data_IF_496987693159
#
_entry.id   IF_496987693159
#
_cell.length_a   1.000
_cell.length_b   1.000
_cell.length_c   1.000
_cell.angle_alpha   90.00
_cell.angle_beta   90.00
_cell.angle_gamma   90.00
#
_symmetry.space_group_name_H-M   'P 1'
#
loop_
_entity.id
_entity.type
_entity.pdbx_description
1 polymer ?
#
# COMPACT_ATOMS: atom_id res chain seq x y z
N UNK A 1 -49.18 8.73 23.91
CA UNK A 1 -49.97 8.66 22.38
C UNK A 1 -48.85 9.63 21.25
N UNK A 2 -48.98 10.88 21.14
CA UNK A 2 -48.40 11.84 20.29
C UNK A 2 -46.76 11.35 20.44
N UNK A 3 -45.98 11.15 21.50
CA UNK A 3 -44.58 10.67 21.68
C UNK A 3 -43.99 9.73 20.81
N UNK A 4 -45.06 8.68 20.85
CA UNK A 4 -44.80 7.43 20.04
C UNK A 4 -44.58 7.66 18.43
N UNK A 5 -45.97 8.37 18.26
CA UNK A 5 -46.31 8.79 16.52
C UNK A 5 -44.39 10.11 16.13
N UNK A 6 -44.14 10.30 17.26
CA UNK A 6 -42.86 11.41 16.53
C UNK A 6 -41.59 10.73 17.03
N UNK A 7 -41.40 9.99 17.72
CA UNK A 7 -40.36 8.96 17.71
C UNK A 7 -40.33 7.75 16.48
N UNK A 8 -41.20 7.61 15.82
CA UNK A 8 -41.97 6.19 14.70
C UNK A 8 -41.45 7.08 13.25
N UNK A 9 -41.68 8.23 13.47
CA UNK A 9 -41.74 9.74 12.79
C UNK A 9 -40.33 9.60 12.47
N UNK A 10 -39.38 10.00 13.15
CA UNK A 10 -38.02 10.30 13.38
C UNK A 10 -37.44 8.63 13.08
N UNK A 11 -38.16 7.31 13.18
CA UNK A 11 -36.82 6.03 13.21
C UNK A 11 -37.03 5.95 11.85
N UNK A 12 -38.63 6.20 10.84
CA UNK A 12 -38.81 6.56 9.89
C UNK A 12 -38.00 6.93 8.43
N UNK A 13 -37.99 8.49 8.82
CA UNK A 13 -36.99 9.43 8.72
C UNK A 13 -35.62 8.49 8.18
N UNK A 14 -35.10 8.04 9.60
CA UNK A 14 -33.92 7.95 9.71
C UNK A 14 -33.56 6.75 8.37
N UNK A 15 -33.79 5.70 8.52
CA UNK A 15 -34.57 4.77 7.86
C UNK A 15 -34.80 4.51 6.29
N UNK A 16 -35.12 5.87 6.12
CA UNK A 16 -35.12 6.29 4.40
C UNK A 16 -33.99 7.34 3.95
N UNK A 17 -33.61 7.98 5.00
CA UNK A 17 -32.37 8.67 4.79
C UNK A 17 -31.03 8.01 4.61
N UNK A 18 -30.83 6.42 5.36
CA UNK A 18 -30.04 5.65 5.49
C UNK A 18 -30.27 4.86 3.99
N UNK A 19 -31.31 4.58 3.86
CA UNK A 19 -31.18 3.58 2.54
C UNK A 19 -31.24 4.45 1.15
N UNK A 20 -31.69 5.78 1.31
CA UNK A 20 -31.55 6.61 0.01
C UNK A 20 -30.05 6.70 -0.04
N UNK A 21 -29.05 7.49 0.80
CA UNK A 21 -27.70 7.35 1.06
C UNK A 21 -27.25 6.28 0.68
N UNK A 22 -27.26 4.97 0.77
CA UNK A 22 -26.94 3.77 0.49
C UNK A 22 -26.72 3.72 -1.08
N UNK A 23 -28.07 3.49 -1.11
CA UNK A 23 -28.35 3.25 -2.67
C UNK A 23 -27.73 4.38 -3.75
N UNK A 24 -27.89 5.44 -3.72
CA UNK A 24 -27.12 6.46 -3.96
C UNK A 24 -25.59 6.54 -4.13
N UNK A 25 -24.56 5.93 -3.12
CA UNK A 25 -23.11 4.96 -2.63
C UNK A 25 -23.27 4.33 -3.53
N UNK A 26 -23.78 3.02 -3.69
CA UNK A 26 -24.39 2.00 -4.96
C UNK A 26 -24.52 2.50 -5.98
N UNK A 27 -25.35 3.49 -6.79
CA UNK A 27 -25.23 3.97 -7.57
C UNK A 27 -24.08 4.64 -8.30
N UNK A 28 -23.40 5.39 -7.54
CA UNK A 28 -22.19 6.26 -8.13
C UNK A 28 -20.93 4.73 -8.32
N UNK A 29 -21.06 3.78 -8.01
CA UNK A 29 -20.07 2.59 -8.09
C UNK A 29 -19.47 2.46 -9.37
N UNK A 30 -18.29 2.17 -9.68
CA UNK A 30 -17.76 2.55 -10.76
C UNK A 30 -17.31 3.95 -11.82
N UNK A 31 -17.86 5.03 -11.23
CA UNK A 31 -17.52 6.58 -11.81
C UNK A 31 -16.41 6.82 -11.32
N UNK A 32 -15.42 6.98 -12.93
CA UNK A 32 -14.34 7.03 -12.58
C UNK A 32 -14.08 8.79 -12.23
N UNK A 33 -13.01 9.08 -11.58
CA UNK A 33 -12.88 10.14 -10.34
C UNK A 33 -11.30 10.57 -10.62
N UNK A 34 -10.66 11.82 -10.98
CA UNK A 34 -9.89 12.05 -11.41
C UNK A 34 -8.87 11.89 -9.94
N UNK A 35 -8.89 12.00 -8.82
CA UNK A 35 -8.13 11.59 -7.32
C UNK A 35 -7.48 10.61 -7.29
N UNK A 36 -7.61 9.86 -7.73
CA UNK A 36 -7.08 8.26 -7.68
C UNK A 36 -7.12 7.58 -9.08
N UNK A 37 -6.88 8.34 -10.08
CA UNK A 37 -6.77 8.03 -11.36
C UNK A 37 -5.91 7.33 -11.96
N UNK A 38 -4.74 8.00 -10.95
CA UNK A 38 -3.07 7.45 -11.17
C UNK A 38 -2.68 6.18 -10.69
N UNK A 39 -3.73 5.85 -9.19
CA UNK A 39 -3.43 4.78 -8.41
C UNK A 39 -4.02 3.73 -9.71
N UNK A 40 -4.93 3.56 -10.37
CA UNK A 40 -5.71 3.03 -11.02
C UNK A 40 -5.13 2.72 -12.19
N UNK A 41 -4.11 4.04 -13.33
CA UNK A 41 -3.40 3.47 -14.14
C UNK A 41 -1.87 3.24 -14.03
N UNK A 42 -1.61 3.10 -12.86
CA UNK A 42 -0.15 2.62 -12.71
C UNK A 42 -0.22 1.51 -12.28
N UNK A 43 -1.41 1.08 -11.87
CA UNK A 43 -1.94 -0.56 -11.04
C UNK A 43 -2.23 -1.45 -12.65
N UNK A 44 -2.75 -0.80 -13.78
CA UNK A 44 -3.10 -1.11 -14.73
C UNK A 44 -1.59 -1.59 -15.50
N UNK A 45 -0.71 -0.47 -16.01
CA UNK A 45 0.70 -1.04 -16.49
C UNK A 45 1.66 -1.91 -15.52
N UNK A 46 1.30 -1.59 -14.25
CA UNK A 46 1.77 -2.91 -13.53
C UNK A 46 1.49 -4.51 -13.99
N UNK A 47 -0.11 -4.56 -13.78
CA UNK A 47 -0.35 -5.73 -14.30
C UNK A 47 -0.31 -6.23 -15.53
N UNK A 48 -0.16 -5.42 -16.33
CA UNK A 48 0.00 -5.86 -17.90
C UNK A 48 1.38 -6.13 -17.87
N UNK A 49 2.29 -6.01 -17.30
CA UNK A 49 3.76 -6.12 -17.07
C UNK A 49 3.88 -8.00 -16.74
N UNK A 50 3.11 -8.23 -15.16
CA UNK A 50 2.96 -9.45 -14.82
C UNK A 50 2.72 -10.23 -15.54
N UNK A 51 1.15 -10.05 -15.89
CA UNK A 51 0.83 -10.96 -17.08
C UNK A 51 1.74 -11.77 -18.29
N UNK A 52 2.66 -10.78 -18.23
CA UNK A 52 3.59 -11.35 -19.27
C UNK A 52 4.85 -12.70 -18.93
N UNK A 53 4.52 -12.35 -17.54
CA UNK A 53 5.75 -13.39 -16.85
C UNK A 53 5.02 -14.80 -16.25
N UNK A 54 5.81 -15.94 -17.16
CA UNK A 54 5.25 -16.77 -16.98
C UNK A 54 6.15 -18.03 -15.95
N UNK A 55 7.56 -17.09 -15.46
CA UNK A 55 7.98 -17.98 -14.55
C UNK A 55 8.31 -17.34 -13.23
N UNK A 56 8.26 -17.68 -12.14
CA UNK A 56 8.78 -17.71 -10.63
C UNK A 56 9.33 -15.99 -10.75
N UNK A 57 8.81 -15.13 -9.98
CA UNK A 57 9.12 -14.11 -10.15
C UNK A 57 8.90 -13.02 -8.51
N UNK A 58 9.71 -12.23 -8.81
CA UNK A 58 9.65 -11.26 -7.32
C UNK A 58 8.51 -10.30 -7.67
N UNK A 59 7.90 -10.16 -6.60
CA UNK A 59 7.12 -8.99 -6.33
C UNK A 59 7.02 -8.18 -4.77
N UNK A 60 7.25 -7.03 -5.23
CA UNK A 60 7.56 -6.24 -4.02
C UNK A 60 6.18 -5.47 -3.88
N UNK A 61 5.68 -5.92 -2.52
CA UNK A 61 4.39 -5.54 -1.91
C UNK A 61 4.39 -4.61 -0.63
N UNK A 62 3.76 -3.56 -1.25
CA UNK A 62 4.09 -2.36 0.27
C UNK A 62 3.39 -1.24 -0.49
N UNK A 63 3.41 0.03 0.03
CA UNK A 63 3.29 0.86 -0.46
C UNK A 63 4.20 2.04 -1.35
N UNK A 64 4.92 3.75 -0.99
CA UNK A 64 5.62 4.43 -1.75
C UNK A 64 7.04 4.59 -1.33
N UNK A 65 7.30 3.56 -0.18
CA UNK A 65 8.79 3.45 0.05
C UNK A 65 8.98 2.98 -0.93
N UNK A 66 8.45 1.75 -1.46
CA UNK A 66 8.99 0.88 -2.36
C UNK A 66 8.78 1.17 -3.57
N UNK A 67 7.97 1.64 -4.19
CA UNK A 67 7.62 2.34 -5.42
C UNK A 67 8.68 3.36 -5.68
N UNK A 68 9.26 3.90 -5.10
CA UNK A 68 10.17 5.22 -5.19
C UNK A 68 11.39 4.40 -5.05
N UNK A 69 11.62 3.61 -3.35
CA UNK A 69 12.99 2.85 -2.79
C UNK A 69 13.28 1.85 -3.64
N UNK A 70 13.17 1.03 -4.43
CA UNK A 70 13.52 -0.46 -4.72
C UNK A 70 13.66 -0.07 -6.58
N UNK A 71 14.28 -0.53 -7.16
CA UNK A 71 14.56 -0.91 -8.16
C UNK A 71 14.05 -2.35 -8.71
N UNK A 72 13.28 -2.80 -9.30
CA UNK A 72 12.78 -4.05 -9.73
C UNK A 72 14.03 -4.40 -11.08
N UNK A 73 14.11 -3.41 -12.12
CA UNK A 73 15.00 -3.08 -13.05
C UNK A 73 16.49 -4.17 -12.49
N UNK A 74 16.83 -3.54 -11.64
CA UNK A 74 17.92 -4.13 -11.02
C UNK A 74 18.53 -5.28 -10.85
N UNK A 75 17.03 -5.53 -9.65
CA UNK A 75 17.00 -6.63 -8.88
C UNK A 75 17.06 -7.83 -10.19
N UNK A 76 16.28 -7.61 -10.84
CA UNK A 76 15.81 -8.57 -12.48
C UNK A 76 17.48 -8.82 -13.08
N UNK A 77 17.91 -7.88 -13.35
CA UNK A 77 19.33 -7.56 -13.78
C UNK A 77 20.32 -8.56 -13.33
N UNK A 78 20.43 -8.71 -11.78
CA UNK A 78 21.31 -9.04 -10.87
C UNK A 78 21.06 -10.95 -10.67
N UNK A 79 19.81 -10.73 -10.10
CA UNK A 79 19.41 -12.14 -9.65
C UNK A 79 18.64 -13.05 -11.08
N UNK A 80 18.77 -12.25 -12.13
CA UNK A 80 18.32 -13.12 -13.14
C UNK A 80 16.86 -13.79 -13.72
N UNK A 81 16.08 -13.00 -12.11
CA UNK A 81 14.57 -13.74 -12.14
C UNK A 81 13.91 -12.04 -12.10
N UNK A 82 12.56 -12.58 -13.10
CA UNK A 82 11.81 -11.54 -13.40
C UNK A 82 11.26 -10.56 -11.83
N UNK A 83 11.54 -9.13 -11.91
CA UNK A 83 10.81 -8.76 -10.51
C UNK A 83 9.62 -7.55 -10.99
N UNK A 84 8.34 -7.65 -10.47
CA UNK A 84 7.50 -6.41 -10.48
C UNK A 84 7.70 -5.71 -8.71
N UNK A 85 7.96 -4.19 -9.81
CA UNK A 85 7.40 -3.26 -7.97
C UNK A 85 5.38 -3.02 -8.69
N UNK A 86 4.89 -3.93 -7.63
CA UNK A 86 3.56 -3.91 -7.35
C UNK A 86 3.09 -2.78 -6.42
N UNK A 87 3.81 -2.04 -6.27
CA UNK A 87 3.73 -0.94 -4.89
C UNK A 87 3.16 0.86 -5.17
N UNK A 88 2.31 1.15 -4.37
CA UNK A 88 1.39 2.28 -5.28
C UNK A 88 1.63 2.98 -4.05
N UNK A 89 1.00 2.85 -2.88
CA UNK A 89 0.99 3.74 -1.75
C UNK A 89 0.00 3.57 -0.70
N UNK A 90 0.89 3.89 0.68
CA UNK A 90 0.42 2.97 1.75
C UNK A 90 -0.94 3.33 2.07
N UNK A 91 -1.25 4.27 1.43
CA UNK A 91 -3.24 5.14 1.97
C UNK A 91 -4.11 3.94 1.35
N UNK A 92 -3.69 3.12 0.73
CA UNK A 92 -4.38 1.72 -0.01
C UNK A 92 -4.85 1.07 1.31
N UNK A 93 -3.88 1.24 2.53
CA UNK A 93 -4.34 0.05 3.72
C UNK A 93 -3.74 -1.18 3.50
N UNK A 94 -3.58 -1.81 4.45
CA UNK A 94 -2.89 -3.18 4.38
C UNK A 94 -4.08 -3.86 3.75
N UNK A 95 -4.97 -4.13 4.38
CA UNK A 95 -6.18 -5.13 3.58
C UNK A 95 -5.98 -5.10 2.08
N UNK A 96 -6.10 -4.15 1.34
CA UNK A 96 -5.95 -3.86 -0.31
C UNK A 96 -4.93 -4.72 -0.85
N UNK A 97 -3.70 -3.80 -0.09
CA UNK A 97 -1.94 -4.17 -0.26
C UNK A 97 -2.28 -5.90 -0.59
N UNK A 98 -2.65 -6.32 0.50
CA UNK A 98 -2.18 -7.95 1.09
C UNK A 98 -3.26 -8.41 -0.03
N UNK A 99 -4.39 -7.74 0.05
CA UNK A 99 -5.71 -8.45 -0.85
C UNK A 99 -5.38 -8.55 -2.71
N UNK A 100 -4.68 -7.69 -3.01
CA UNK A 100 -3.86 -7.29 -4.37
C UNK A 100 -2.43 -8.10 -4.53
N UNK A 101 -1.91 -8.50 -3.89
CA UNK A 101 -0.91 -9.21 -3.55
C UNK A 101 -1.39 -10.64 -3.80
N UNK A 102 -2.61 -11.23 -3.52
CA UNK A 102 -3.22 -12.51 -2.63
C UNK A 102 -3.88 -12.98 -4.88
N UNK A 103 -4.53 -11.50 -5.31
CA UNK A 103 -4.94 -12.01 -6.82
C UNK A 103 -3.77 -12.04 -7.50
N UNK A 104 -2.61 -11.92 -7.52
CA UNK A 104 -1.57 -11.83 -8.62
C UNK A 104 -0.55 -12.82 -8.43
N UNK A 105 -0.27 -12.83 -7.15
CA UNK A 105 0.65 -13.69 -7.00
C UNK A 105 0.33 -15.65 -7.32
N UNK A 106 1.47 -16.24 -7.83
CA UNK A 106 1.16 -17.51 -8.23
C UNK A 106 2.12 -18.47 -7.72
N UNK A 107 2.04 -19.72 -7.67
CA UNK A 107 2.98 -20.74 -6.61
C UNK A 107 4.49 -20.86 -7.26
N UNK A 108 5.14 -20.75 -6.39
CA UNK A 108 6.86 -20.36 -6.18
C UNK A 108 7.16 -19.10 -6.38
N UNK A 109 6.07 -18.23 -6.27
CA UNK A 109 6.97 -16.51 -6.52
C UNK A 109 7.33 -15.94 -5.11
N UNK A 110 8.28 -15.12 -5.31
CA UNK A 110 8.79 -14.84 -4.13
C UNK A 110 7.90 -13.17 -3.80
N UNK A 111 7.50 -12.96 -2.68
CA UNK A 111 6.61 -11.86 -2.27
C UNK A 111 7.86 -11.32 -1.60
N UNK A 112 8.14 -9.95 -1.22
CA UNK A 112 9.15 -9.19 -0.67
C UNK A 112 8.20 -8.27 -0.03
N UNK A 113 8.13 -7.99 1.63
CA UNK A 113 7.37 -7.26 2.41
C UNK A 113 8.11 -6.17 3.18
N UNK A 114 8.66 -4.94 2.00
CA UNK A 114 8.63 -3.66 2.91
C UNK A 114 8.09 -2.52 3.41
N UNK A 115 6.96 -2.86 4.31
CA UNK A 115 5.94 -2.61 4.49
C UNK A 115 6.32 -1.02 5.49
N UNK A 116 6.09 -0.20 5.30
CA UNK A 116 5.62 1.19 6.17
C UNK A 116 5.30 0.99 7.10
N UNK A 117 5.53 1.56 8.57
CA UNK A 117 5.26 1.98 9.88
C UNK A 117 3.95 1.21 10.06
N UNK A 118 3.51 2.69 9.48
CA UNK A 118 1.54 2.80 9.76
C UNK A 118 0.69 1.58 9.34
N UNK A 119 1.59 0.28 8.55
CA UNK A 119 0.46 -0.26 8.47
C UNK A 119 1.00 -1.68 9.31
N UNK A 120 1.96 -1.51 10.07
CA UNK A 120 1.69 -2.51 11.06
C UNK A 120 0.87 -1.50 12.39
N UNK A 121 0.90 -0.56 12.80
CA UNK A 121 0.05 0.09 14.00
C UNK A 121 -1.88 0.34 13.31
N UNK A 122 -2.05 0.26 12.04
CA UNK A 122 -2.91 0.69 11.58
C UNK A 122 -4.65 -0.80 12.27
N UNK A 123 -5.73 -0.21 12.02
CA UNK A 123 -6.65 -0.23 13.29
C UNK A 123 -7.82 -1.12 11.65
N UNK A 124 -7.31 -0.88 11.10
CA UNK A 124 -8.30 -1.27 9.59
C UNK A 124 -9.54 0.07 9.18
N UNK A 125 -9.39 0.98 9.31
CA UNK A 125 -9.99 2.35 8.96
C UNK A 125 -9.14 2.52 7.16
N UNK A 126 -10.23 2.71 6.99
CA UNK A 126 -9.73 3.05 5.53
C UNK A 126 -9.50 4.39 5.07
N UNK A 127 -8.35 4.82 4.32
CA UNK A 127 -7.90 5.89 4.32
C UNK A 127 -9.52 6.80 2.88
N UNK A 128 -9.17 8.12 2.75
CA UNK A 128 -10.23 8.65 2.16
C UNK A 128 -9.70 8.46 0.82
N UNK A 129 -8.41 8.07 0.24
CA UNK A 129 -8.14 8.18 -0.87
C UNK A 129 -8.37 6.27 -1.18
N UNK A 130 -8.42 5.30 0.01
CA UNK A 130 -8.95 3.87 -0.61
C UNK A 130 -10.28 4.07 -0.81
N UNK A 131 -11.03 5.12 -0.02
CA UNK A 131 -12.68 5.05 -0.01
C UNK A 131 -12.72 5.09 -1.69
N UNK A 132 -11.87 6.84 -2.17
CA UNK A 132 -12.29 7.43 -3.55
C UNK A 132 -11.94 5.87 -4.29
N UNK A 133 -10.77 5.49 -4.76
CA UNK A 133 -9.82 4.44 -5.42
C UNK A 133 -10.96 3.29 -5.56
N UNK A 134 -11.51 2.71 -4.34
CA UNK A 134 -12.26 1.66 -4.29
C UNK A 134 -13.71 1.66 -4.71
N UNK A 135 -14.94 2.76 -5.16
CA UNK A 135 -15.76 3.36 -5.29
C UNK A 135 -15.66 3.43 -6.93
N UNK A 136 -14.35 4.01 -7.59
CA UNK A 136 -14.41 4.57 -8.56
C UNK A 136 -13.60 3.32 -9.70
N UNK A 137 -12.71 2.62 -8.91
CA UNK A 137 -11.77 1.39 -9.67
C UNK A 137 -11.68 0.20 -9.44
N UNK A 138 -12.06 -0.40 -8.69
CA UNK A 138 -12.33 -1.31 -8.12
C UNK A 138 -13.55 -1.74 -7.06
N UNK A 139 -14.67 -1.84 -7.92
CA UNK A 139 -16.20 -2.76 -7.50
C UNK A 139 -16.11 -4.09 -7.28
N UNK A 140 -14.78 -4.68 -8.08
CA UNK A 140 -14.98 -6.10 -7.47
C UNK A 140 -14.42 -6.15 -6.21
N UNK A 141 -13.18 -5.83 -6.14
CA UNK A 141 -12.68 -5.36 -4.44
C UNK A 141 -14.30 -5.26 -3.81
N UNK A 142 -14.86 -4.23 -3.46
CA UNK A 142 -16.53 -3.52 -2.85
C UNK A 142 -17.01 -4.87 -2.28
N UNK A 143 -16.96 -5.84 -3.44
CA UNK A 143 -17.99 -7.27 -3.63
C UNK A 143 -17.40 -8.10 -2.71
N UNK A 144 -16.04 -8.09 -2.63
CA UNK A 144 -15.62 -9.26 -1.80
C UNK A 144 -15.25 -8.86 -0.62
N UNK A 145 -15.58 -7.69 0.19
CA UNK A 145 -15.46 -6.95 1.59
C UNK A 145 -16.31 -8.00 2.00
N UNK A 146 -16.36 -8.01 3.46
CA UNK A 146 -17.17 -8.42 4.29
C UNK A 146 -18.07 -7.10 4.83
N UNK A 147 -19.20 -7.76 5.23
CA UNK A 147 -20.62 -6.51 5.96
C UNK A 147 -19.76 -5.35 6.65
N UNK A 148 -18.90 -5.97 7.82
CA UNK A 148 -18.25 -4.58 8.63
C UNK A 148 -17.79 -3.59 7.19
N UNK A 149 -16.72 -4.22 6.59
CA UNK A 149 -16.17 -3.05 5.74
C UNK A 149 -16.72 -2.61 4.73
N UNK A 150 -17.79 -2.96 4.27
CA UNK A 150 -19.15 -2.58 3.24
C UNK A 150 -19.53 -1.32 3.84
N UNK A 151 -20.34 -1.69 5.26
CA UNK A 151 -21.02 -0.28 5.99
C UNK A 151 -19.57 0.72 6.12
N UNK A 152 -18.42 0.36 6.75
CA UNK A 152 -17.16 1.75 7.22
C UNK A 152 -17.40 1.97 5.48
N UNK A 153 -17.10 1.09 4.54
CA UNK A 153 -16.85 2.06 3.66
C UNK A 153 -18.21 3.14 3.20
N UNK A 154 -19.06 3.05 3.21
CA UNK A 154 -20.49 3.52 2.67
C UNK A 154 -20.36 4.47 3.61
N UNK A 155 -20.48 4.72 4.68
CA UNK A 155 -20.17 5.61 5.67
C UNK A 155 -19.12 6.51 5.52
N UNK A 156 -18.14 6.19 5.11
CA UNK A 156 -17.16 7.05 4.91
C UNK A 156 -16.95 8.03 3.53
N UNK A 157 -17.95 7.43 2.48
CA UNK A 157 -18.09 8.70 2.02
C UNK A 157 -18.61 9.81 1.61
N UNK A 158 -17.44 10.98 1.58
CA UNK A 158 -17.95 12.47 2.11
C UNK A 158 -18.82 12.78 0.62
N UNK A 159 -19.84 14.00 1.36
CA UNK A 159 -20.69 14.39 0.37
C UNK A 159 -20.14 14.92 -1.18
N UNK A 160 -18.90 15.23 -0.84
CA UNK A 160 -18.18 16.02 -2.03
C UNK A 160 -17.96 14.38 -3.08
N UNK A 161 -17.91 13.78 -2.71
CA UNK A 161 -17.05 12.61 -3.23
C UNK A 161 -18.59 11.84 -4.19
N UNK A 162 -19.56 11.61 -3.23
CA UNK A 162 -20.60 11.48 -3.81
C UNK A 162 -21.58 12.14 -4.75
N UNK A 163 -21.12 13.60 -4.81
CA UNK A 163 -22.13 14.60 -5.83
C UNK A 163 -21.31 13.93 -6.86
N UNK A 164 -19.78 14.36 -7.19
CA UNK A 164 -18.87 14.02 -7.87
C UNK A 164 -19.46 12.68 -8.69
N UNK A 165 -19.11 11.94 -7.85
CA UNK A 165 -19.23 10.27 -8.37
C UNK A 165 -20.77 10.14 -9.34
N UNK A 166 -21.76 10.70 -9.15
CA UNK A 166 -23.28 10.50 -9.38
C UNK A 166 -22.74 11.97 -10.43
N UNK A 167 -22.06 12.42 -10.88
CA UNK A 167 -22.35 13.49 -11.95
C UNK A 167 -21.23 12.88 -13.31
N UNK A 168 -19.99 11.92 -12.35
CA UNK A 168 -19.23 11.11 -13.46
C UNK A 168 -20.22 10.24 -13.68
N UNK A 169 -21.47 9.34 -13.46
CA UNK A 169 -21.52 8.33 -13.82
C UNK A 169 -21.97 8.32 -15.40
N UNK A 170 -21.56 7.19 -16.06
CA UNK A 170 -21.54 6.78 -17.52
C UNK A 170 -20.66 7.52 -18.31
N UNK A 171 -20.05 8.56 -17.93
CA UNK A 171 -18.93 8.73 -18.44
C UNK A 171 -17.31 7.56 -18.69
N UNK A 172 -17.13 7.91 -20.13
CA UNK A 172 -16.39 7.04 -19.67
C UNK A 172 -14.92 7.25 -19.66
N UNK A 173 -14.36 6.37 -19.23
CA UNK A 173 -12.18 7.05 -18.76
C UNK A 173 -12.02 7.10 -20.37
N UNK A 174 -11.32 8.80 -20.53
CA UNK A 174 -10.92 9.02 -21.24
C UNK A 174 -9.26 7.83 -21.25
N UNK A 175 -8.86 7.43 -22.65
CA UNK A 175 -7.97 6.08 -22.70
C UNK A 175 -6.91 6.60 -21.88
N UNK A 176 -5.84 5.46 -20.93
CA UNK A 176 -4.62 5.84 -20.47
C UNK A 176 -3.99 6.39 -21.19
N UNK A 177 -3.87 7.94 -20.15
CA UNK A 177 -2.44 9.03 -20.53
C UNK A 177 -1.36 8.25 -20.55
N UNK A 178 -0.82 8.90 -22.08
CA UNK A 178 0.53 8.50 -21.71
C UNK A 178 1.33 9.41 -21.05
N UNK A 179 1.02 10.43 -20.48
CA UNK A 179 1.82 10.81 -18.92
C UNK A 179 2.43 9.60 -18.11
N UNK A 180 1.34 8.61 -17.43
CA UNK A 180 1.48 7.98 -16.66
C UNK A 180 2.68 6.88 -16.99
N UNK A 181 2.47 6.09 -18.47
CA UNK A 181 3.65 5.67 -18.84
C UNK A 181 5.11 5.90 -18.98
N UNK A 182 4.94 7.35 -19.31
CA UNK A 182 6.39 7.40 -19.34
C UNK A 182 7.15 8.17 -17.86
N UNK A 183 6.45 8.06 -16.73
CA UNK A 183 6.76 7.83 -15.68
C UNK A 183 6.94 6.58 -14.99
N UNK A 184 7.01 5.85 -15.11
CA UNK A 184 7.45 4.14 -15.28
C UNK A 184 8.52 3.42 -15.73
N UNK A 185 9.39 1.98 -15.02
CA UNK A 185 9.43 1.36 -15.49
C UNK A 185 8.77 0.25 -16.31
N UNK A 186 9.02 -0.42 -17.51
CA UNK A 186 8.27 -1.74 -17.82
C UNK A 186 7.68 -2.83 -15.87
N UNK A 187 8.96 -3.25 -15.35
CA UNK A 187 9.23 -3.76 -13.88
C UNK A 187 8.33 -2.69 -12.65
N UNK A 188 7.39 -1.80 -13.36
CA UNK A 188 6.73 -0.82 -12.20
C UNK A 188 7.84 0.17 -11.38
N UNK A 189 9.01 0.20 -11.55
CA UNK A 189 9.67 1.08 -10.93
C UNK A 189 9.78 2.66 -11.46
N UNK A 190 8.98 3.30 -10.00
CA UNK A 190 8.83 4.68 -10.82
C UNK A 190 10.11 5.93 -11.57
N UNK A 191 10.03 6.71 -11.84
CA UNK A 191 11.24 7.46 -12.37
C UNK A 191 11.11 8.73 -11.77
N UNK A 192 9.84 9.12 -11.05
CA UNK A 192 9.79 10.52 -10.96
C UNK A 192 10.95 10.97 -9.21
N UNK A 193 12.01 9.53 -9.36
CA UNK A 193 12.54 9.87 -7.96
C UNK A 193 13.77 10.05 -8.75
N UNK A 194 14.05 10.64 -9.96
CA UNK A 194 15.54 10.94 -10.71
C UNK A 194 16.85 11.19 -10.60
N UNK A 195 15.80 12.47 -9.52
CA UNK A 195 16.49 14.02 -9.34
C UNK A 195 17.17 14.22 -7.88
N UNK A 196 18.71 14.11 -8.19
CA UNK A 196 19.40 14.38 -6.85
C UNK A 196 18.65 15.54 -6.04
N UNK A 197 18.21 15.44 -4.88
CA UNK A 197 18.29 16.09 -3.66
C UNK A 197 18.95 17.58 -3.66
N UNK A 198 18.33 18.80 -3.60
CA UNK A 198 18.75 19.59 -3.15
C UNK A 198 19.15 19.79 -1.22
N UNK A 199 20.35 20.12 -0.84
CA UNK A 199 20.47 20.21 0.88
C UNK A 199 19.74 21.28 1.14
N UNK A 200 19.39 22.27 0.43
CA UNK A 200 18.96 23.48 0.93
C UNK A 200 17.18 23.56 0.84
N UNK A 201 16.90 22.01 0.46
CA UNK A 201 15.10 22.17 0.19
C UNK A 201 14.56 21.92 1.70
N UNK A 202 13.80 22.80 1.59
CA UNK A 202 12.34 23.09 3.19
C UNK A 202 12.11 21.83 3.46
N UNK A 203 11.90 21.07 2.21
CA UNK A 203 11.05 20.10 2.68
C UNK A 203 11.51 18.96 3.58
N UNK A 204 12.89 18.72 2.90
CA UNK A 204 13.51 17.95 3.21
C UNK A 204 14.46 18.05 4.56
N UNK A 205 14.64 19.40 4.93
CA UNK A 205 15.14 19.75 6.41
C UNK A 205 13.78 19.87 7.53
N UNK A 206 12.92 19.97 6.72
CA UNK A 206 11.64 19.98 7.77
C UNK A 206 10.96 18.47 8.08
N UNK A 207 12.16 17.44 8.08
CA UNK A 207 11.22 15.85 7.83
C UNK A 207 11.70 15.79 9.60
N UNK A 208 10.46 14.82 9.69
CA UNK A 208 10.72 14.55 11.41
C UNK A 208 10.43 12.86 11.28
N UNK A 209 10.58 12.48 12.57
CA UNK A 209 10.78 11.15 12.72
C UNK A 209 9.53 10.76 12.91
N UNK A 210 8.99 9.37 12.37
CA UNK A 210 7.63 9.22 13.40
C UNK A 210 7.15 8.56 14.69
N UNK A 211 5.86 8.96 15.18
CA UNK A 211 5.70 8.50 15.96
C UNK A 211 5.02 7.24 16.43
N UNK A 212 6.49 6.71 17.01
CA UNK A 212 5.57 5.34 16.57
C UNK A 212 5.53 4.62 18.56
N UNK A 213 4.05 5.42 18.87
CA UNK A 213 3.76 5.59 19.88
C UNK A 213 3.10 4.01 20.60
N UNK A 214 2.77 3.66 19.28
CA UNK A 214 2.20 1.76 19.38
C UNK A 214 3.58 1.22 19.40
N UNK A 215 3.90 0.44 20.69
CA UNK A 215 5.21 -0.07 21.05
C UNK A 215 5.30 -1.65 20.63
N UNK A 216 4.12 -2.18 19.71
CA UNK A 216 3.75 -3.58 19.42
C UNK A 216 2.86 -3.08 17.90
N UNK A 217 3.09 -4.41 17.11
CA UNK A 217 1.75 -4.22 16.12
C UNK A 217 0.60 -4.22 16.55
N UNK A 218 -0.50 -3.21 15.95
CA UNK A 218 -1.84 -3.89 16.43
C UNK A 218 -2.42 -5.06 16.50
N UNK A 219 -3.05 -5.49 17.30
CA UNK A 219 -3.83 -6.39 16.84
C UNK A 219 -4.33 -6.47 15.28
N UNK A 220 -5.20 -6.05 14.57
CA UNK A 220 -5.67 -5.98 13.33
C UNK A 220 -4.46 -5.89 12.76
N UNK A 221 -3.67 -5.62 12.56
CA UNK A 221 -2.01 -5.92 11.50
C UNK A 221 -1.54 -7.25 11.82
N UNK A 222 -1.63 -7.54 13.15
CA UNK A 222 -1.01 -9.01 13.20
C UNK A 222 -2.11 -9.88 12.57
N UNK A 223 -3.36 -9.79 13.04
CA UNK A 223 -4.92 -10.63 12.23
C UNK A 223 -3.88 -10.67 10.70
N UNK A 224 -4.03 -9.79 10.01
CA UNK A 224 -3.91 -9.63 8.58
C UNK A 224 -2.74 -10.08 8.33
N UNK A 225 -1.66 -9.77 8.85
CA UNK A 225 -0.64 -10.05 8.18
C UNK A 225 -0.31 -11.97 8.18
N UNK A 226 -1.09 -12.66 9.83
CA UNK A 226 -0.72 -13.66 10.01
C UNK A 226 -1.94 -14.17 8.85
N UNK A 227 -3.08 -14.30 8.64
CA UNK A 227 -3.76 -14.50 7.60
C UNK A 227 -2.99 -14.81 6.27
N UNK A 228 -2.37 -13.69 5.99
CA UNK A 228 -1.48 -13.52 4.72
C UNK A 228 -0.49 -14.91 4.68
N UNK A 229 0.11 -14.30 6.03
CA UNK A 229 1.48 -15.57 6.06
C UNK A 229 1.01 -17.15 5.65
N UNK A 230 -0.42 -17.33 6.76
CA UNK A 230 -0.57 -18.78 6.38
C UNK A 230 -1.10 -19.09 4.59
N UNK A 231 -2.15 -18.27 3.95
CA UNK A 231 -2.51 -18.33 2.41
C UNK A 231 -0.96 -17.86 1.78
N UNK A 232 -0.09 -17.78 1.80
CA UNK A 232 1.26 -17.66 1.23
C UNK A 232 2.05 -19.22 1.77
N UNK A 233 1.79 -19.75 2.57
CA UNK A 233 2.25 -21.16 2.39
C UNK A 233 1.51 -22.35 1.52
N UNK A 234 0.01 -21.92 1.86
CA UNK A 234 -0.88 -22.71 1.79
C UNK A 234 -1.04 -22.76 -0.31
N UNK A 235 -0.11 -21.53 -0.66
CA UNK A 235 -0.59 -21.65 -1.91
C UNK A 235 1.01 -21.64 -2.77
N UNK A 236 1.81 -22.17 -1.88
CA UNK A 236 3.32 -22.16 -2.17
C UNK A 236 4.21 -20.87 -2.95
N UNK A 237 3.72 -19.72 -2.04
CA UNK A 237 4.53 -18.86 -2.37
C UNK A 237 5.43 -18.70 -0.99
N UNK A 238 6.52 -18.14 -1.86
CA UNK A 238 7.66 -17.56 -0.65
C UNK A 238 7.81 -16.14 -0.13
N UNK A 239 7.26 -16.19 1.20
CA UNK A 239 7.09 -15.03 1.89
C UNK A 239 8.57 -14.63 2.50
N UNK A 240 8.85 -13.30 2.33
CA UNK A 240 10.27 -12.68 3.18
C UNK A 240 9.54 -11.06 3.25
N UNK A 241 10.17 -11.16 4.49
CA UNK A 241 10.02 -9.42 5.19
C UNK A 241 10.92 -9.02 5.28
N UNK A 242 10.82 -7.20 5.15
CA UNK A 242 12.22 -6.61 5.14
C UNK A 242 11.20 -5.50 5.65
N UNK A 243 12.63 -4.17 6.04
CA UNK A 243 12.35 -3.31 6.52
C UNK A 243 11.55 -1.90 5.44
N UNK A 244 11.07 -0.95 5.58
CA UNK A 244 10.85 0.35 5.03
C UNK A 244 12.23 1.49 5.05
N UNK A 245 12.13 1.92 3.96
CA UNK A 245 12.98 3.03 3.85
C UNK A 245 12.83 4.05 4.65
N UNK A 246 14.01 4.59 5.98
CA UNK A 246 13.28 6.33 6.41
C UNK A 246 14.71 6.27 6.46
N UNK A 247 14.23 7.93 7.03
CA UNK A 247 15.35 9.02 7.33
C UNK A 247 16.17 8.44 8.95
N UNK A 248 17.50 8.31 8.37
CA UNK A 248 18.26 7.87 9.99
C UNK A 248 18.31 9.42 11.20
N UNK A 249 17.12 9.22 12.12
CA UNK A 249 16.33 9.93 12.56
C UNK A 249 17.44 9.38 14.14
N UNK A 250 17.94 10.19 15.08
CA UNK A 250 18.53 9.53 16.54
C UNK A 250 17.39 9.14 17.52
N UNK A 251 16.25 9.99 17.37
CA UNK A 251 15.08 9.16 18.05
C UNK A 251 14.94 7.54 17.93
N UNK A 252 14.88 7.05 16.65
CA UNK A 252 14.91 5.36 16.20
C UNK A 252 15.79 4.85 17.76
N UNK A 253 16.75 5.64 18.16
CA UNK A 253 17.59 5.30 18.80
C UNK A 253 17.11 4.31 20.30
N UNK A 254 15.77 5.46 20.65
CA UNK A 254 15.16 5.10 21.84
C UNK A 254 14.58 3.84 22.66
N UNK A 255 14.44 3.57 23.01
CA UNK A 255 14.00 2.14 23.74
C UNK A 255 12.50 1.42 23.60
N UNK A 256 11.83 2.86 23.37
CA UNK A 256 10.27 2.54 23.20
C UNK A 256 10.37 1.80 21.57
N UNK A 257 11.43 2.72 20.82
CA UNK A 257 11.05 2.92 19.27
C UNK A 257 11.44 1.34 18.98
N UNK A 258 12.72 1.16 19.53
CA UNK A 258 13.51 -0.46 19.65
C UNK A 258 12.65 -0.88 19.75
N UNK A 259 11.80 -1.27 21.15
CA UNK A 259 10.76 -2.02 21.35
C UNK A 259 9.94 -2.95 20.10
N UNK A 260 9.38 -1.54 19.47
CA UNK A 260 8.45 -1.58 18.47
C UNK A 260 9.08 -2.18 17.28
N UNK A 261 10.28 -2.00 16.86
CA UNK A 261 11.27 -2.87 15.84
C UNK A 261 11.60 -4.59 15.95
N UNK A 262 11.51 -4.32 17.53
CA UNK A 262 11.97 -5.72 18.04
C UNK A 262 10.29 -6.77 17.89
N UNK A 263 9.45 -6.00 18.06
CA UNK A 263 7.50 -6.78 17.74
C UNK A 263 7.84 -6.58 16.64
N UNK A 264 7.87 -6.06 15.71
CA UNK A 264 8.26 -7.07 14.16
C UNK A 264 8.30 -7.71 13.66
N UNK A 265 10.25 -7.51 14.21
CA UNK A 265 11.02 -9.06 14.04
C UNK A 265 10.40 -10.15 14.50
N UNK A 266 9.86 -10.00 15.75
CA UNK A 266 9.40 -10.88 16.67
C UNK A 266 8.41 -12.20 16.05
N UNK A 267 7.28 -10.93 15.56
CA UNK A 267 6.27 -10.97 14.85
C UNK A 267 7.07 -12.19 13.66
N UNK A 268 7.27 -11.80 12.53
CA UNK A 268 7.55 -12.82 11.32
C UNK A 268 8.36 -13.76 12.03
N UNK A 269 9.38 -13.88 12.37
CA UNK A 269 10.54 -14.94 13.07
C UNK A 269 9.48 -16.03 13.90
N UNK A 270 8.79 -15.36 14.97
CA UNK A 270 7.67 -16.53 15.49
C UNK A 270 7.05 -17.27 13.98
N UNK A 271 6.23 -16.88 13.14
CA UNK A 271 5.82 -16.99 11.99
C UNK A 271 6.57 -17.77 11.17
N UNK A 272 7.85 -17.92 11.31
CA UNK A 272 9.01 -18.61 10.35
C UNK A 272 9.12 -17.98 8.64
N UNK A 273 9.40 -16.95 9.28
CA UNK A 273 9.11 -15.86 8.10
C UNK A 273 10.41 -15.34 7.89
N UNK A 274 11.27 -15.13 6.70
CA UNK A 274 12.63 -14.87 7.19
C UNK A 274 12.67 -12.81 6.97
N UNK A 275 13.36 -12.43 7.63
CA UNK A 275 13.46 -10.73 7.81
C UNK A 275 14.37 -10.53 7.37
N UNK A 276 15.03 -9.79 6.26
CA UNK A 276 16.31 -9.73 5.56
C UNK A 276 16.40 -7.99 6.45
N UNK A 277 18.03 -8.18 7.08
CA UNK A 277 18.44 -7.15 7.50
C UNK A 277 17.88 -6.59 8.77
N UNK A 278 18.03 -5.29 9.49
CA UNK A 278 17.63 -4.52 10.65
C UNK A 278 17.60 -3.21 9.78
N UNK A 279 16.60 -2.50 10.46
CA UNK A 279 15.90 -1.60 11.25
C UNK A 279 17.14 -0.13 9.99
N UNK A 280 17.79 -0.27 10.52
CA UNK A 280 19.43 0.32 10.83
C UNK A 280 20.21 0.19 9.04
N UNK A 281 19.64 -1.24 9.06
CA UNK A 281 20.28 -0.99 7.62
C UNK A 281 19.41 -0.28 6.10
N UNK A 282 18.33 0.26 6.54
CA UNK A 282 17.49 1.00 5.61
C UNK A 282 17.20 1.97 6.75
N UNK A 283 17.69 2.85 7.12
CA UNK A 283 17.81 3.93 7.43
C UNK A 283 18.72 4.71 6.56
N UNK A 284 18.44 5.99 6.09
CA UNK A 284 19.37 6.54 5.24
C UNK A 284 19.60 8.22 5.76
N UNK A 285 20.51 8.45 5.41
CA UNK A 285 20.60 10.45 5.09
C UNK A 285 20.13 10.63 4.75
N UNK A 286 19.26 12.05 5.47
CA UNK A 286 17.59 12.90 4.51
C UNK A 286 18.22 13.04 3.61
N UNK A 287 19.42 13.54 2.84
CA UNK A 287 19.97 13.71 1.40
C UNK A 287 19.60 12.35 0.30
N UNK A 288 19.28 11.64 0.94
CA UNK A 288 18.99 10.49 -0.23
C UNK A 288 17.58 10.66 -0.05
N UNK A 289 16.69 11.66 0.11
CA UNK A 289 15.34 11.36 0.09
C UNK A 289 14.97 12.71 -0.65
N UNK A 290 13.36 12.81 -1.54
CA UNK A 290 13.49 13.72 -2.21
C UNK A 290 11.98 14.37 -1.84
N UNK A 291 11.26 13.92 -1.26
CA UNK A 291 9.90 14.23 -1.15
C UNK A 291 8.77 14.19 0.77
N UNK A 292 9.43 13.11 0.50
CA UNK A 292 9.09 12.74 1.93
C UNK A 292 10.64 11.81 3.16
N UNK A 293 9.41 11.30 4.38
CA UNK A 293 10.27 10.46 4.95
C UNK A 293 10.82 8.73 4.52
N UNK A 294 9.46 8.66 3.58
CA UNK A 294 9.69 7.02 3.21
C UNK A 294 10.56 7.28 1.51
N UNK A 295 10.71 8.08 1.01
CA UNK A 295 10.69 8.43 -0.62
C UNK A 295 12.16 8.93 -0.91
N UNK A 296 13.05 7.73 -1.28
CA UNK A 296 14.56 7.67 -1.30
C UNK A 296 14.34 8.04 -3.28
N UNK A 297 15.38 9.44 -3.24
CA UNK A 297 16.04 9.30 -4.46
C UNK A 297 16.40 8.36 -5.11
N UNK A 298 17.05 8.66 -6.44
CA UNK A 298 17.75 7.69 -7.38
C UNK A 298 19.32 7.10 -6.15
N UNK A 299 19.95 8.07 -6.02
CA UNK A 299 20.86 7.42 -5.36
C UNK A 299 21.02 6.53 -4.03
N UNK A 300 19.82 6.84 -3.66
CA UNK A 300 19.00 5.71 -2.30
C UNK A 300 18.52 4.63 -2.58
N UNK A 301 17.90 4.57 -3.39
CA UNK A 301 17.44 3.59 -4.18
C UNK A 301 18.32 3.03 -4.67
N UNK A 302 19.08 3.21 -5.53
CA UNK A 302 20.58 2.67 -5.66
C UNK A 302 21.57 1.70 -4.44
N UNK A 303 21.65 2.15 -3.67
CA UNK A 303 21.79 1.66 -1.93
C UNK A 303 21.31 0.56 -1.26
N UNK A 304 20.00 0.91 -1.44
CA UNK A 304 18.56 0.08 -0.84
C UNK A 304 18.78 -1.05 -1.70
N UNK A 305 18.49 -1.18 -3.30
CA UNK A 305 18.24 -2.14 -3.69
C UNK A 305 19.53 -3.18 -3.66
N UNK A 306 20.85 -3.01 -3.86
CA UNK A 306 21.99 -3.40 -4.02
C UNK A 306 21.91 -3.97 -2.37
N UNK A 307 21.85 -3.59 -1.69
CA UNK A 307 21.46 -4.19 -0.11
C UNK A 307 20.69 -4.83 -0.07
N UNK A 308 19.34 -5.38 -0.46
CA UNK A 308 18.50 -6.04 -0.60
C UNK A 308 19.15 -7.34 -1.22
N UNK A 309 19.54 -7.00 -3.11
CA UNK A 309 20.01 -7.98 -3.61
C UNK A 309 20.99 -8.88 -2.75
N UNK A 310 21.71 -8.19 -2.01
CA UNK A 310 23.01 -9.20 -0.87
C UNK A 310 21.73 -10.05 -0.29
N UNK A 311 21.05 -9.23 0.69
CA UNK A 311 20.12 -10.01 1.62
C UNK A 311 18.93 -11.29 0.96
N UNK A 312 18.61 -10.79 -0.07
CA UNK A 312 17.33 -11.81 -0.64
C UNK A 312 18.04 -12.74 -1.40
N UNK A 313 19.37 -13.50 -2.03
CA UNK A 313 20.17 -14.05 -2.68
C UNK A 313 20.19 -15.01 -2.23
N UNK A 314 20.46 -15.39 -0.94
CA UNK A 314 20.22 -16.74 -0.18
C UNK A 314 19.24 -17.70 -0.38
N UNK A 315 18.22 -16.62 -0.51
CA UNK A 315 16.88 -16.79 -0.41
C UNK A 315 15.85 -17.32 -1.73
N UNK A 316 16.40 -17.47 -2.56
CA UNK A 316 16.09 -17.26 -3.99
C UNK A 316 16.47 -18.65 -4.79
N UNK A 317 17.43 -19.23 -4.14
CA UNK A 317 17.74 -20.92 -4.82
C UNK A 317 17.07 -21.91 -4.50
#
# INVERSE_FOLDING_TARGET
MRFFQYGLGLLIGFIFATIAFTSAVIYQMGSPVPSSRWIYELNQLKTGYLTSIQTPKIILVSGSNTLYGISCQTLEKKLKRPCVNTALTQELGLDYILDHARQIAQPKDTILLPLEYQLYITHGTPSELLLDYIIAYQPSYFESMNLLQKIRLIMGVSPQRLFQGILAKGQSLSSLTSSYQSRITPQGDSLDNLKITNKNDPIINGFQPFNLQEYQISSYSREQLSQFIVWCRDHQINLISTWPSTVDFSEYQDPKTQEFFQSIKHFYTQAKVPVLGTPEDFMYNKFLFYNSVYHLNDQGRQQRTQKIITLIEPYLK
#
